data_IF_490251027937
#
_entry.id   IF_490251027937
#
_cell.length_a   1.000
_cell.length_b   1.000
_cell.length_c   1.000
_cell.angle_alpha   90.00
_cell.angle_beta   90.00
_cell.angle_gamma   90.00
#
_symmetry.space_group_name_H-M   'P 1'
#
loop_
_entity.id
_entity.type
_entity.pdbx_description
1 polymer ?
#
# COMPACT_ATOMS: atom_id res chain seq x y z
N UNK A 1 -2.99 -19.47 20.28
CA UNK A 1 -4.37 -18.98 20.41
C UNK A 1 -5.76 -19.42 20.89
N UNK A 2 -5.67 -20.82 20.80
CA UNK A 2 -6.85 -22.03 21.04
C UNK A 2 -7.06 -21.68 22.34
N UNK A 3 -6.13 -21.57 23.33
CA UNK A 3 -5.94 -20.73 24.83
C UNK A 3 -6.70 -19.42 24.56
N UNK A 4 -7.31 -19.04 25.22
CA UNK A 4 -7.55 -17.45 25.51
C UNK A 4 -6.67 -16.99 25.79
N UNK A 5 -5.93 -17.59 27.49
CA UNK A 5 -4.83 -17.32 28.19
C UNK A 5 -3.69 -16.49 27.27
N UNK A 6 -3.45 -17.01 26.25
CA UNK A 6 -2.45 -16.87 25.30
C UNK A 6 -2.92 -15.14 24.53
N UNK A 7 -3.67 -14.75 24.48
CA UNK A 7 -4.32 -13.18 23.62
C UNK A 7 -4.09 -12.32 24.58
N UNK A 8 -4.83 -12.81 26.14
CA UNK A 8 -4.56 -11.74 27.22
C UNK A 8 -2.55 -11.57 27.43
N UNK A 9 -2.01 -12.24 27.20
CA UNK A 9 -0.36 -11.98 27.51
C UNK A 9 0.28 -11.43 26.15
N UNK A 10 -0.29 -11.66 24.90
CA UNK A 10 0.64 -10.94 24.46
C UNK A 10 -0.11 -9.00 23.87
N UNK A 11 -1.64 -9.53 24.41
CA UNK A 11 -2.27 -8.15 24.47
C UNK A 11 -1.33 -7.01 25.51
N UNK A 12 -1.10 -8.18 27.21
CA UNK A 12 -0.23 -7.43 27.79
C UNK A 12 1.32 -6.99 27.66
N UNK A 13 1.63 -7.71 26.70
CA UNK A 13 3.13 -7.40 26.30
C UNK A 13 2.89 -6.49 25.45
N UNK A 14 2.10 -6.11 24.67
CA UNK A 14 1.88 -5.10 23.41
C UNK A 14 1.56 -3.78 24.42
N UNK A 15 1.12 -3.32 25.56
CA UNK A 15 0.41 -2.48 26.10
C UNK A 15 1.89 -2.12 27.07
N UNK A 16 2.66 -3.04 27.80
CA UNK A 16 3.78 -3.01 28.25
C UNK A 16 4.84 -1.98 27.51
N UNK A 17 4.87 -2.70 25.82
CA UNK A 17 5.82 -2.23 25.06
C UNK A 17 5.65 -0.63 24.71
N UNK A 18 4.26 -0.69 24.46
CA UNK A 18 4.02 0.80 23.98
C UNK A 18 3.99 2.02 24.95
N UNK A 19 3.95 1.60 26.20
CA UNK A 19 4.01 2.48 27.45
C UNK A 19 4.76 3.94 27.28
N UNK A 20 6.28 3.70 27.21
CA UNK A 20 7.69 4.44 27.03
C UNK A 20 7.34 5.20 25.72
N UNK A 21 6.12 4.98 24.50
CA UNK A 21 6.15 5.77 23.73
C UNK A 21 5.30 7.09 23.88
N UNK A 22 6.06 8.17 23.35
CA UNK A 22 5.11 9.96 23.88
C UNK A 22 4.36 10.31 22.85
N UNK A 23 3.95 9.00 21.67
CA UNK A 23 2.60 9.56 21.10
C UNK A 23 1.55 9.20 21.39
N UNK A 24 0.40 8.93 21.70
CA UNK A 24 -0.93 8.63 21.91
C UNK A 24 -1.48 7.46 21.54
N UNK A 25 -1.27 6.63 22.12
CA UNK A 25 -1.40 4.97 21.27
C UNK A 25 -2.46 4.84 22.50
N UNK A 26 -3.66 3.85 21.40
CA UNK A 26 -4.92 3.18 21.87
C UNK A 26 -4.46 1.96 21.10
N UNK A 27 -4.88 0.62 21.83
CA UNK A 27 -4.99 -0.53 21.44
C UNK A 27 -6.49 -1.24 22.04
N UNK A 28 -6.41 -2.08 21.12
CA UNK A 28 -7.83 -2.98 21.39
C UNK A 28 -7.46 -4.36 21.57
N UNK A 29 -8.70 -5.01 21.91
CA UNK A 29 -8.14 -6.44 22.34
C UNK A 29 -8.36 -7.36 21.20
N UNK A 30 -7.51 -8.56 21.11
CA UNK A 30 -7.83 -9.37 19.66
C UNK A 30 -9.07 -9.71 19.08
N UNK A 31 -9.71 -9.34 18.27
CA UNK A 31 -10.58 -9.49 17.57
C UNK A 31 -10.85 -11.00 17.38
N UNK A 32 -12.16 -11.95 17.14
CA UNK A 32 -12.60 -12.95 16.70
C UNK A 32 -11.86 -13.53 15.62
N UNK A 33 -11.75 -12.13 14.74
CA UNK A 33 -10.85 -12.51 13.22
C UNK A 33 -9.65 -13.11 13.50
N UNK A 34 -8.67 -12.38 14.82
CA UNK A 34 -7.52 -12.84 15.01
C UNK A 34 -6.45 -11.70 15.09
N UNK A 35 -7.46 -10.53 14.66
CA UNK A 35 -6.57 -9.11 14.37
C UNK A 35 -6.88 -8.13 15.68
N UNK A 36 -5.35 -7.58 15.99
CA UNK A 36 -5.41 -6.39 17.19
C UNK A 36 -5.46 -5.09 16.79
N UNK A 37 -6.45 -4.53 16.72
CA UNK A 37 -6.43 -2.43 16.35
C UNK A 37 -6.02 -2.17 16.87
N UNK A 38 -4.98 -0.90 16.10
CA UNK A 38 -4.13 -0.05 17.33
C UNK A 38 -4.21 1.22 16.07
N UNK A 39 -4.56 2.64 17.08
CA UNK A 39 -4.36 3.57 17.10
C UNK A 39 -2.90 4.25 17.47
N UNK A 40 -1.94 5.04 16.89
CA UNK A 40 -1.28 5.79 16.97
C UNK A 40 -0.90 7.41 16.83
N UNK A 41 -0.96 8.11 17.36
CA UNK A 41 -1.07 9.91 17.21
C UNK A 41 0.11 9.93 16.15
N UNK A 42 0.28 11.07 15.55
CA UNK A 42 1.01 10.82 14.41
C UNK A 42 1.70 12.16 15.01
N UNK A 43 2.63 12.77 15.45
CA UNK A 43 3.71 13.24 16.11
C UNK A 43 4.56 14.11 15.24
N UNK A 44 5.10 13.24 14.09
CA UNK A 44 6.40 13.22 13.15
C UNK A 44 5.79 12.81 11.75
N UNK A 45 6.32 13.51 10.54
CA UNK A 45 6.08 12.42 9.17
C UNK A 45 6.95 11.15 9.52
N UNK A 46 6.18 10.22 8.94
CA UNK A 46 6.35 8.85 8.94
C UNK A 46 8.10 8.49 8.09
N UNK A 47 9.06 7.73 8.02
CA UNK A 47 9.83 7.53 7.56
C UNK A 47 9.68 7.40 6.39
N UNK A 48 8.17 7.00 5.26
CA UNK A 48 8.33 6.21 4.20
C UNK A 48 7.98 8.00 3.49
N UNK A 49 7.58 8.76 4.55
CA UNK A 49 7.20 9.92 3.69
C UNK A 49 8.33 10.98 3.64
N UNK A 50 9.45 10.63 4.00
CA UNK A 50 10.75 11.29 3.70
C UNK A 50 11.54 10.91 2.53
N UNK A 51 11.35 9.64 2.12
CA UNK A 51 12.08 8.54 1.44
C UNK A 51 11.35 8.69 0.06
N UNK A 52 10.48 9.95 0.00
CA UNK A 52 9.79 10.17 -1.38
C UNK A 52 8.55 8.99 -2.08
N UNK A 53 7.31 9.58 -2.71
CA UNK A 53 6.57 9.06 -3.09
C UNK A 53 7.09 7.53 -4.21
N UNK A 54 7.32 6.54 -3.14
CA UNK A 54 6.99 4.87 -3.67
C UNK A 54 5.67 4.61 -3.59
N UNK A 55 5.33 4.63 -4.89
CA UNK A 55 3.62 4.17 -5.30
C UNK A 55 3.78 2.29 -5.03
N UNK A 56 2.85 1.94 -4.59
CA UNK A 56 3.35 -0.03 -4.67
C UNK A 56 2.55 0.60 -5.55
N UNK A 57 2.83 -0.14 -7.44
CA UNK A 57 2.08 -0.25 -8.52
C UNK A 57 2.33 -2.11 -8.65
N UNK A 58 1.05 -2.69 -8.75
CA UNK A 58 1.22 -3.70 -9.49
C UNK A 58 2.57 -4.32 -9.92
N UNK A 59 1.66 -5.46 -11.04
CA UNK A 59 3.03 -5.89 -11.37
C UNK A 59 2.79 -5.24 -12.77
N UNK A 60 4.16 -5.26 -13.50
CA UNK A 60 4.59 -4.55 -14.98
C UNK A 60 3.15 -4.90 -16.24
N UNK A 61 2.59 -6.22 -16.17
CA UNK A 61 1.42 -6.43 -16.76
C UNK A 61 0.03 -5.73 -16.23
N UNK A 62 0.28 -5.54 -15.34
CA UNK A 62 -1.16 -4.74 -14.79
C UNK A 62 -1.36 -3.15 -15.23
N UNK A 63 0.14 -2.45 -15.45
CA UNK A 63 0.61 -1.22 -15.83
C UNK A 63 0.52 -1.25 -17.31
N UNK A 64 1.03 -2.31 -18.04
CA UNK A 64 0.58 -2.59 -19.77
C UNK A 64 -0.71 -2.58 -20.08
N UNK A 65 -1.68 -3.27 -19.12
CA UNK A 65 -2.83 -3.46 -19.90
C UNK A 65 -3.33 -1.81 -19.24
N UNK A 66 -3.54 -1.40 -18.14
CA UNK A 66 -3.87 -0.07 -18.03
C UNK A 66 -3.55 0.98 -18.85
N UNK A 67 -2.26 0.92 -19.26
CA UNK A 67 -1.70 1.87 -20.43
C UNK A 67 -2.72 1.66 -21.87
N UNK A 68 -2.81 0.35 -22.53
CA UNK A 68 -3.33 -0.01 -23.32
C UNK A 68 -5.07 0.56 -23.48
N UNK A 69 -5.77 0.23 -22.58
CA UNK A 69 -7.02 0.74 -21.99
C UNK A 69 -7.05 2.43 -22.16
N UNK A 70 -6.15 3.20 -21.67
CA UNK A 70 -6.32 4.41 -21.93
C UNK A 70 -5.66 4.82 -23.24
N UNK A 71 -4.92 4.30 -24.08
CA UNK A 71 -4.83 4.24 -25.70
C UNK A 71 -5.89 3.89 -26.37
N UNK A 72 -6.42 3.06 -26.11
CA UNK A 72 -8.03 2.53 -26.72
C UNK A 72 -8.83 3.97 -26.79
N UNK A 73 -9.16 4.27 -25.03
CA UNK A 73 -10.02 5.06 -24.60
C UNK A 73 -9.72 6.50 -25.59
N UNK A 74 -8.47 7.15 -25.41
CA UNK A 74 -7.95 8.17 -26.42
C UNK A 74 -8.15 8.26 -28.06
N UNK A 75 -8.06 6.90 -28.59
CA UNK A 75 -7.56 6.42 -29.62
C UNK A 75 -9.72 6.54 -29.98
N UNK A 76 -10.52 6.71 -29.52
CA UNK A 76 -12.06 6.68 -29.59
C UNK A 76 -12.11 7.91 -29.41
N UNK A 77 -12.26 8.88 -28.50
CA UNK A 77 -12.30 10.20 -27.95
C UNK A 77 -11.96 11.10 -28.64
N UNK A 78 -10.46 11.14 -29.02
CA UNK A 78 -9.27 11.83 -29.87
C UNK A 78 -9.57 11.10 -31.46
N UNK A 79 -9.61 11.62 -32.08
CA UNK A 79 -9.44 11.01 -33.51
C UNK A 79 -7.53 11.26 -34.16
N UNK A 80 -6.97 11.16 -33.04
CA UNK A 80 -5.30 11.66 -32.43
C UNK A 80 -4.96 10.36 -33.24
N UNK A 81 -3.83 11.29 -34.92
CA UNK A 81 -3.43 10.53 -35.67
C UNK A 81 -1.68 9.38 -34.93
N UNK A 82 -1.56 10.46 -34.16
CA UNK A 82 -0.11 10.04 -33.09
C UNK A 82 -0.61 10.06 -31.64
N UNK A 83 -0.09 9.10 -30.99
CA UNK A 83 0.04 8.84 -29.65
C UNK A 83 1.54 8.82 -29.31
N UNK A 84 1.71 10.00 -28.43
CA UNK A 84 3.21 9.76 -28.08
C UNK A 84 3.11 9.53 -26.22
N UNK A 85 3.94 8.37 -25.80
CA UNK A 85 3.95 7.49 -24.79
C UNK A 85 5.10 7.43 -24.17
N UNK A 86 5.24 8.24 -22.78
CA UNK A 86 6.57 8.05 -22.23
C UNK A 86 6.95 7.24 -20.88
N UNK A 87 7.31 6.07 -20.85
CA UNK A 87 7.32 5.02 -20.13
C UNK A 87 8.54 4.47 -19.61
N UNK A 88 8.79 3.63 -18.84
CA UNK A 88 9.90 3.10 -17.85
C UNK A 88 10.53 2.21 -19.28
N UNK A 89 11.52 1.49 -19.68
CA UNK A 89 12.51 0.94 -20.37
C UNK A 89 11.59 -0.20 -20.23
N UNK A 90 11.51 -1.05 -19.18
CA UNK A 90 10.83 -2.38 -18.68
C UNK A 90 9.44 -2.16 -19.10
N UNK A 91 8.65 -0.93 -18.55
CA UNK A 91 7.19 -1.22 -19.10
C UNK A 91 7.22 -0.92 -20.79
N UNK A 92 8.15 -0.53 -21.61
CA UNK A 92 8.70 -0.16 -22.92
C UNK A 92 8.62 -1.80 -23.85
N UNK A 93 9.42 -2.40 -23.12
CA UNK A 93 9.99 -3.44 -23.64
C UNK A 93 8.28 -4.45 -23.57
N UNK A 94 7.75 -4.57 -22.66
CA UNK A 94 6.35 -5.37 -22.32
C UNK A 94 5.39 -5.04 -23.19
N UNK A 95 5.46 -3.65 -23.46
CA UNK A 95 3.97 -3.42 -24.54
C UNK A 95 4.75 -3.35 -25.61
N UNK A 96 6.33 -3.70 -26.30
CA UNK A 96 6.71 -3.93 -27.69
C UNK A 96 6.88 -4.87 -27.95
N UNK A 97 7.12 -6.05 -27.09
CA UNK A 97 7.61 -7.17 -27.37
C UNK A 97 6.56 -8.67 -26.74
N UNK A 98 5.27 -8.02 -26.75
CA UNK A 98 4.32 -8.66 -25.79
C UNK A 98 3.44 -9.43 -27.31
#
# INVERSE_FOLDING_TARGET
MEDPKSNEKVEKAMYNSTKQDHARIQLDKISRFGLMEMSRQRIKPALNDLMGKTVWVGSVASICESIFRLKTEKSINNRSSILLLKVSPNIANELLNR
#
